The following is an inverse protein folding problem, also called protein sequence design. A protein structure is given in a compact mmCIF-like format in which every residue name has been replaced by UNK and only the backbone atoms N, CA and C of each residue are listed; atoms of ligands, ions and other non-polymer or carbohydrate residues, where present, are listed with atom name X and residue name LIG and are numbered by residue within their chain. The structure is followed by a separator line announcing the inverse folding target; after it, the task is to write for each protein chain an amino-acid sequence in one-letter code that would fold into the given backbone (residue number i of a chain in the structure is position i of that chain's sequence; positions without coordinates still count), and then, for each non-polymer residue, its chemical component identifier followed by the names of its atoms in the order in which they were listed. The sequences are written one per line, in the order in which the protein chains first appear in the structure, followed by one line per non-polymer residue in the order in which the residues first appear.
data_IF_633222703772
#
_entry.id   IF_633222703772
#
_cell.length_a   1.000
_cell.length_b   1.000
_cell.length_c   1.000
_cell.angle_alpha   90.00
_cell.angle_beta   90.00
_cell.angle_gamma   90.00
#
_symmetry.space_group_name_H-M   'P 1'
#
loop_
_entity.id
_entity.type
_entity.pdbx_description
1 polymer ?
#
# COMPACT_ATOMS: atom_id res chain seq x y z
N UNK A 1 14.16 -22.34 22.01
CA UNK A 1 14.48 -21.46 21.51
C UNK A 1 15.13 -21.36 20.05
N UNK A 2 14.34 -20.60 19.23
CA UNK A 2 14.99 -20.16 17.94
C UNK A 2 16.10 -19.59 17.54
N UNK A 3 17.49 -20.77 16.83
CA UNK A 3 18.58 -20.04 16.56
C UNK A 3 18.49 -18.94 15.60
N UNK A 4 19.02 -17.90 15.98
CA UNK A 4 19.23 -16.27 14.68
C UNK A 4 20.14 -17.19 14.26
N UNK A 5 20.53 -16.93 12.74
CA UNK A 5 21.81 -16.91 11.69
C UNK A 5 23.31 -16.27 12.49
N UNK A 6 24.37 -16.96 12.80
CA UNK A 6 25.11 -16.44 13.24
C UNK A 6 25.74 -15.35 12.43
N UNK A 7 25.76 -14.92 10.89
CA UNK A 7 26.23 -13.84 10.13
C UNK A 7 24.73 -12.42 10.67
N UNK A 8 23.88 -13.09 11.14
CA UNK A 8 22.73 -11.93 11.18
C UNK A 8 23.03 -11.38 12.18
N UNK A 9 23.18 -12.44 13.33
CA UNK A 9 23.93 -11.92 14.55
C UNK A 9 24.75 -11.34 15.07
N UNK A 10 26.02 -11.38 13.98
CA UNK A 10 27.34 -10.31 13.78
C UNK A 10 27.28 -9.49 13.35
N UNK A 11 26.23 -8.99 12.06
CA UNK A 11 25.97 -8.33 11.65
C UNK A 11 25.35 -6.88 12.57
N UNK A 12 24.18 -7.50 13.37
CA UNK A 12 23.28 -6.78 14.06
C UNK A 12 24.24 -6.29 15.05
N UNK A 13 25.09 -6.58 16.02
CA UNK A 13 25.77 -6.55 16.79
C UNK A 13 27.50 -5.33 16.45
N UNK A 14 27.78 -5.42 15.23
CA UNK A 14 28.55 -4.64 14.66
C UNK A 14 27.06 -3.21 14.41
N UNK A 15 26.12 -3.43 13.75
CA UNK A 15 25.30 -2.15 13.11
C UNK A 15 24.79 -1.43 14.52
N UNK A 16 24.27 -1.86 15.81
CA UNK A 16 23.51 -1.58 17.10
C UNK A 16 24.56 -1.03 18.10
N UNK A 17 25.93 -2.50 18.14
CA UNK A 17 26.76 -1.67 19.58
C UNK A 17 25.97 -2.28 20.87
N UNK A 18 26.17 -1.53 21.41
CA UNK A 18 25.75 -1.63 22.95
C UNK A 18 24.23 -2.09 23.18
N UNK A 19 23.92 -1.45 21.98
CA UNK A 19 21.95 -1.64 21.27
C UNK A 19 21.30 -3.51 21.55
N UNK A 20 22.33 -3.93 20.67
CA UNK A 20 22.48 -5.38 20.16
C UNK A 20 21.37 -6.16 20.91
N UNK A 21 22.29 -6.42 22.29
CA UNK A 21 21.53 -7.04 23.27
C UNK A 21 20.41 -6.80 24.02
N UNK A 22 19.56 -5.86 23.66
CA UNK A 22 18.10 -5.33 24.24
C UNK A 22 17.43 -5.28 22.65
N UNK A 23 17.75 -5.46 21.65
CA UNK A 23 17.23 -5.73 20.17
C UNK A 23 16.96 -7.02 20.14
N UNK A 24 17.96 -8.05 20.31
CA UNK A 24 17.41 -9.43 20.52
C UNK A 24 16.80 -10.28 21.16
N UNK A 25 16.70 -9.47 23.09
CA UNK A 25 15.84 -9.80 23.56
C UNK A 25 14.19 -9.08 23.32
N UNK A 26 13.82 -8.07 22.19
CA UNK A 26 12.76 -7.52 21.86
C UNK A 26 12.58 -8.73 20.68
N UNK A 27 13.50 -9.23 19.97
CA UNK A 27 13.47 -10.41 18.78
C UNK A 27 12.39 -11.39 19.39
N UNK A 28 12.93 -11.97 20.50
CA UNK A 28 12.33 -13.11 20.99
C UNK A 28 11.50 -12.86 22.09
N UNK A 29 10.68 -11.99 22.13
CA UNK A 29 9.38 -11.43 23.21
C UNK A 29 8.30 -11.43 21.97
N UNK A 30 6.99 -11.17 22.68
CA UNK A 30 5.72 -11.31 21.89
C UNK A 30 5.87 -10.35 20.76
N UNK A 31 4.96 -10.49 19.47
CA UNK A 31 4.45 -9.71 19.29
C UNK A 31 3.57 -8.51 18.94
N UNK A 32 3.92 -7.41 19.16
CA UNK A 32 2.94 -6.16 19.46
C UNK A 32 1.77 -6.81 18.40
N UNK A 33 0.19 -6.22 18.86
CA UNK A 33 -0.76 -6.29 17.80
C UNK A 33 -1.54 -5.05 17.48
N UNK A 34 -1.59 -4.39 16.37
CA UNK A 34 -1.73 -3.25 15.91
C UNK A 34 -2.91 -3.59 14.86
N UNK A 35 -3.96 -2.41 15.17
CA UNK A 35 -4.92 -2.15 13.69
C UNK A 35 -5.14 -0.84 13.40
N UNK A 36 -5.66 -0.52 12.16
CA UNK A 36 -5.73 0.80 11.70
C UNK A 36 -7.28 0.79 11.25
N UNK A 37 -8.15 1.62 11.40
CA UNK A 37 -8.98 2.21 11.33
C UNK A 37 -9.67 2.97 10.19
N UNK A 38 -10.65 1.90 9.29
CA UNK A 38 -10.96 2.73 8.52
C UNK A 38 -11.98 4.06 8.23
N UNK A 39 -11.63 5.01 8.39
CA UNK A 39 -12.17 6.58 8.66
C UNK A 39 -13.78 6.71 8.03
N UNK A 40 -13.85 6.26 7.01
CA UNK A 40 -15.11 6.28 6.18
C UNK A 40 -16.61 4.94 7.07
N UNK A 41 -15.85 4.42 7.53
CA UNK A 41 -16.87 3.41 7.70
C UNK A 41 -16.95 3.09 9.34
N UNK A 42 -15.59 3.56 10.55
CA UNK A 42 -15.79 3.85 11.44
C UNK A 42 -16.28 5.46 12.26
N UNK A 43 -16.47 6.41 11.32
CA UNK A 43 -16.89 7.90 12.16
C UNK A 43 -18.54 7.82 12.74
N UNK A 44 -19.45 6.89 12.75
CA UNK A 44 -20.65 6.65 13.37
C UNK A 44 -20.82 5.54 13.78
N UNK A 45 -19.89 4.17 13.83
CA UNK A 45 -20.07 3.10 14.16
C UNK A 45 -19.09 3.18 15.63
N UNK A 46 -19.32 1.95 16.55
CA UNK A 46 -18.64 1.16 17.88
C UNK A 46 -17.33 0.76 17.23
N UNK A 47 -16.03 1.62 18.15
CA UNK A 47 -14.36 1.34 17.57
C UNK A 47 -14.63 -0.70 17.74
N UNK A 48 -13.87 -1.30 16.86
CA UNK A 48 -13.84 -2.65 17.00
C UNK A 48 -13.24 -2.63 18.28
N UNK A 49 -13.50 -3.94 18.93
CA UNK A 49 -12.31 -4.26 20.45
C UNK A 49 -12.40 -3.23 21.50
N UNK A 50 -13.45 -2.36 21.68
CA UNK A 50 -13.27 -1.43 22.74
C UNK A 50 -12.25 -1.83 23.91
N UNK A 51 -12.64 -2.64 24.65
CA UNK A 51 -12.09 -3.44 25.82
C UNK A 51 -10.37 -3.59 25.30
N UNK A 52 -9.95 -3.69 24.17
CA UNK A 52 -8.56 -4.15 24.13
C UNK A 52 -7.83 -3.28 23.60
N UNK A 53 -8.53 -2.15 23.11
CA UNK A 53 -7.63 -1.29 22.75
C UNK A 53 -7.13 -0.16 23.78
N UNK A 54 -5.77 -0.19 23.27
CA UNK A 54 -4.70 0.22 24.32
C UNK A 54 -4.26 1.93 24.05
N UNK A 55 -2.90 2.23 23.42
CA UNK A 55 -2.28 3.15 22.32
C UNK A 55 -2.82 3.54 21.53
N UNK A 56 -2.75 4.58 21.48
CA UNK A 56 -2.78 5.44 19.78
C UNK A 56 -1.10 4.83 19.33
N UNK A 57 -1.00 4.86 18.11
CA UNK A 57 0.21 4.45 17.35
C UNK A 57 0.50 5.75 17.14
N UNK A 58 2.06 6.49 17.72
CA UNK A 58 2.24 7.74 17.62
C UNK A 58 2.00 8.65 16.31
N UNK A 59 2.31 7.48 15.44
CA UNK A 59 2.57 8.63 13.70
C UNK A 59 1.10 7.97 13.12
N UNK A 60 0.04 7.49 13.50
CA UNK A 60 -1.17 7.00 12.62
C UNK A 60 -2.44 7.66 13.45
N UNK A 61 -3.49 8.96 13.04
CA UNK A 61 -4.05 9.18 13.55
C UNK A 61 -5.61 8.09 14.00
N UNK A 62 -5.41 7.23 13.01
CA UNK A 62 -6.40 6.19 12.82
C UNK A 62 -5.68 4.66 13.25
N UNK A 63 -4.61 4.43 13.61
CA UNK A 63 -3.81 3.74 13.83
C UNK A 63 -3.70 3.33 16.13
N UNK A 64 -3.89 2.12 16.30
CA UNK A 64 -4.17 1.82 17.39
C UNK A 64 -3.70 0.62 17.53
N UNK A 65 -2.63 -0.06 19.19
CA UNK A 65 -2.70 -0.64 19.48
C UNK A 65 -3.64 -1.49 20.45
N UNK A 66 -3.39 -3.05 19.98
CA UNK A 66 -4.51 -3.80 21.42
C UNK A 66 -3.46 -4.64 22.57
N UNK A 67 -4.43 -4.49 23.45
CA UNK A 67 -3.28 -5.02 24.26
C UNK A 67 -3.04 -6.54 24.29
N UNK A 68 -3.84 -7.64 23.51
CA UNK A 68 -3.69 -8.69 23.23
C UNK A 68 -4.15 -9.24 21.53
N UNK A 69 -3.85 -9.85 21.45
CA UNK A 69 -4.58 -10.62 19.71
C UNK A 69 -5.42 -10.63 20.13
N UNK A 70 -6.97 -10.91 19.44
CA UNK A 70 -8.23 -11.25 19.42
C UNK A 70 -8.19 -12.31 18.17
N UNK A 71 -9.45 -13.30 17.98
CA UNK A 71 -9.05 -13.83 17.31
C UNK A 71 -10.08 -13.28 15.82
N UNK A 72 -9.68 -12.07 14.88
CA UNK A 72 -10.26 -11.70 14.22
C UNK A 72 -10.95 -11.81 12.83
N UNK A 73 -10.44 -12.99 12.43
CA UNK A 73 -11.48 -14.00 11.62
C UNK A 73 -12.75 -14.24 12.08
N UNK A 74 -12.99 -14.00 13.39
CA UNK A 74 -14.51 -14.43 13.63
C UNK A 74 -15.22 -12.74 13.74
N UNK A 75 -14.47 -11.81 13.26
CA UNK A 75 -14.90 -10.61 13.66
C UNK A 75 -15.49 -9.76 12.54
N UNK A 76 -16.76 -9.79 12.11
CA UNK A 76 -17.81 -9.32 11.67
C UNK A 76 -17.38 -7.49 10.77
N UNK A 77 -16.40 -7.12 11.71
CA UNK A 77 -15.98 -5.60 11.38
C UNK A 77 -14.89 -5.83 10.63
N UNK A 78 -14.09 -6.85 10.53
CA UNK A 78 -12.61 -7.00 9.84
C UNK A 78 -13.38 -7.07 8.44
N UNK A 79 -14.63 -8.29 8.66
CA UNK A 79 -14.89 -8.48 7.26
C UNK A 79 -15.38 -7.56 6.61
N UNK A 80 -16.27 -6.64 7.01
CA UNK A 80 -16.69 -4.98 6.95
C UNK A 80 -15.91 -4.37 6.42
N UNK A 81 -14.87 -4.17 6.70
CA UNK A 81 -13.70 -3.67 6.36
C UNK A 81 -13.68 -1.87 7.04
N UNK A 82 -14.02 -2.28 8.11
CA UNK A 82 -14.29 -0.98 9.62
C UNK A 82 -11.89 -1.32 9.63
N UNK A 83 -12.13 -1.82 9.81
CA UNK A 83 -10.16 -1.78 10.13
C UNK A 83 -9.61 -2.92 9.19
N UNK A 84 -8.14 -2.44 9.83
CA UNK A 84 -7.12 -3.39 8.63
C UNK A 84 -6.19 -3.85 9.74
N UNK A 85 -5.67 -5.12 9.93
CA UNK A 85 -4.64 -5.34 10.68
C UNK A 85 -3.32 -5.17 10.29
N UNK A 86 -2.76 -3.79 10.71
CA UNK A 86 -1.79 -3.63 9.73
C UNK A 86 -0.89 -3.29 11.21
N UNK A 87 0.94 -3.71 11.07
CA UNK A 87 2.33 -3.75 11.76
C UNK A 87 2.78 -1.92 11.67
N UNK A 88 2.37 -1.50 12.72
CA UNK A 88 2.52 -0.01 13.42
C UNK A 88 3.36 0.90 12.83
N UNK A 89 4.74 0.40 12.55
CA UNK A 89 5.74 1.20 12.35
C UNK A 89 5.24 1.61 10.49
N UNK A 90 4.64 0.60 9.58
CA UNK A 90 4.87 0.67 8.67
C UNK A 90 3.33 2.50 8.21
N UNK A 91 2.59 2.14 9.58
CA UNK A 91 1.52 3.59 9.23
C UNK A 91 2.29 4.45 9.37
N UNK A 92 4.08 4.72 9.67
CA UNK A 92 4.32 6.02 9.12
C UNK A 92 4.50 6.41 8.06
N UNK A 93 3.86 6.03 7.01
CA UNK A 93 3.81 5.88 5.53
C UNK A 93 2.73 7.42 5.86
N UNK A 94 1.52 7.37 7.14
CA UNK A 94 0.68 8.74 7.15
C UNK A 94 1.77 10.03 7.33
N UNK A 95 2.65 9.81 8.18
CA UNK A 95 3.08 11.19 8.39
C UNK A 95 4.23 11.73 7.09
N UNK A 96 4.48 10.71 6.42
CA UNK A 96 5.24 11.14 4.76
C UNK A 96 4.27 11.20 4.04
N UNK A 97 2.87 11.05 4.00
CA UNK A 97 2.29 11.73 2.95
C UNK A 97 1.47 12.95 3.65
N UNK A 98 1.36 13.10 4.96
CA UNK A 98 1.09 14.66 5.32
C UNK A 98 2.17 15.82 4.87
N UNK A 99 3.35 15.16 4.75
CA UNK A 99 4.46 16.42 4.25
C UNK A 99 5.09 16.50 3.01
N UNK A 100 4.82 15.10 1.80
CA UNK A 100 4.41 15.66 0.34
C UNK A 100 3.79 15.60 -0.80
N UNK A 101 2.34 15.45 0.52
CA UNK A 101 1.10 15.73 -0.73
C UNK A 101 0.45 17.20 -0.04
N UNK A 102 0.32 18.02 -1.22
CA UNK A 102 -0.90 18.88 -0.98
C UNK A 102 -1.88 18.38 -1.10
N UNK A 103 -2.97 19.42 -1.45
CA UNK A 103 -4.51 19.68 -1.80
C UNK A 103 -4.90 18.80 -3.47
N UNK A 104 -3.96 19.16 -4.15
CA UNK A 104 -4.09 18.72 -5.49
C UNK A 104 -4.44 17.02 -5.81
N UNK A 105 -4.69 16.60 -6.74
CA UNK A 105 -5.24 15.41 -6.72
C UNK A 105 -4.10 14.59 -7.43
N UNK A 106 -3.66 13.25 -6.78
CA UNK A 106 -2.55 13.15 -7.25
C UNK A 106 -2.77 11.77 -8.33
N UNK A 107 -2.05 11.19 -9.20
CA UNK A 107 -2.15 9.58 -9.42
C UNK A 107 -1.08 9.04 -8.89
N UNK A 108 -1.32 8.14 -7.72
CA UNK A 108 -0.43 6.83 -7.16
C UNK A 108 -0.43 5.33 -7.94
N UNK A 109 0.92 4.71 -7.23
CA UNK A 109 1.14 3.46 -7.93
C UNK A 109 1.75 2.97 -6.38
N UNK A 110 1.05 1.91 -5.75
CA UNK A 110 1.82 1.28 -4.77
C UNK A 110 2.46 -0.26 -5.61
N UNK A 111 3.29 -0.50 -6.16
CA UNK A 111 3.71 -1.38 -7.07
C UNK A 111 4.23 -2.93 -6.36
N UNK A 112 4.22 -3.08 -4.88
CA UNK A 112 4.63 -4.00 -4.34
C UNK A 112 3.19 -4.07 -3.29
N UNK A 113 2.12 -4.17 -3.56
CA UNK A 113 0.88 -3.83 -2.71
C UNK A 113 0.74 -4.92 -1.96
N UNK A 114 0.39 -6.08 -2.37
CA UNK A 114 -0.02 -7.08 -1.16
C UNK A 114 0.48 -7.30 0.01
N UNK A 115 -0.35 -7.43 0.78
CA UNK A 115 -1.91 -7.62 1.14
C UNK A 115 -2.90 -6.28 0.96
N UNK A 116 -2.22 -5.62 1.15
CA UNK A 116 -2.95 -4.08 1.14
C UNK A 116 -3.07 -3.17 2.25
N UNK A 117 -2.02 -3.57 3.37
CA UNK A 117 -1.80 -2.49 4.24
C UNK A 117 -1.80 -0.79 4.01
N UNK A 118 -0.54 -0.87 3.13
CA UNK A 118 -0.24 0.27 2.92
C UNK A 118 -1.10 0.83 1.77
N UNK A 119 -1.26 -0.01 0.63
CA UNK A 119 -2.70 0.77 -0.37
C UNK A 119 -3.83 1.05 0.27
N UNK A 120 -4.41 0.52 1.46
CA UNK A 120 -5.98 0.94 2.05
C UNK A 120 -4.90 1.73 2.91
N UNK A 121 -4.07 2.27 3.61
CA UNK A 121 -3.63 3.70 4.11
C UNK A 121 -4.05 4.70 2.81
N UNK A 122 -2.82 4.46 2.18
CA UNK A 122 -2.89 5.58 0.77
C UNK A 122 -3.98 5.96 0.48
N UNK A 123 -5.38 4.89 0.26
CA UNK A 123 -6.49 5.20 -0.03
C UNK A 123 -7.44 6.40 1.11
N UNK A 124 -7.19 6.13 1.91
CA UNK A 124 -7.66 6.58 3.18
C UNK A 124 -7.05 8.33 3.30
N UNK A 125 -5.70 8.63 3.00
CA UNK A 125 -5.02 9.62 3.25
C UNK A 125 -4.74 10.85 2.05
N UNK A 126 -5.19 9.98 0.97
CA UNK A 126 -4.78 11.00 -0.27
C UNK A 126 -5.83 12.51 -0.42
N UNK A 127 -5.29 13.04 -1.30
CA UNK A 127 -6.27 14.32 -1.33
C UNK A 127 -7.47 13.93 -2.00
N UNK A 128 -8.58 14.96 -1.93
CA UNK A 128 -9.58 13.96 -2.52
C UNK A 128 -9.36 14.21 -4.34
N UNK A 129 -10.37 13.51 -4.77
CA UNK A 129 -10.34 13.26 -6.20
C UNK A 129 -8.53 12.41 -7.16
N UNK A 130 -8.06 12.00 -6.32
CA UNK A 130 -6.90 11.35 -6.54
C UNK A 130 -7.35 9.61 -6.98
N UNK A 131 -6.35 9.20 -7.65
CA UNK A 131 -6.10 7.87 -7.93
C UNK A 131 -5.14 6.77 -7.36
N UNK A 132 -5.02 5.86 -6.93
CA UNK A 132 -4.04 5.04 -6.33
C UNK A 132 -4.53 3.72 -7.36
N UNK A 133 -3.12 3.17 -8.20
CA UNK A 133 -3.17 2.04 -8.81
C UNK A 133 -2.41 1.05 -7.66
N UNK A 134 -2.99 -0.03 -7.27
CA UNK A 134 -2.36 -1.19 -6.31
C UNK A 134 -2.02 -2.15 -7.15
N UNK A 135 -0.77 -2.68 -7.25
CA UNK A 135 -0.30 -3.52 -8.08
C UNK A 135 0.63 -4.76 -7.32
N UNK A 136 0.50 -6.12 -7.85
CA UNK A 136 1.34 -7.54 -7.38
C UNK A 136 1.29 -8.33 -8.68
N UNK A 137 3.03 -8.57 -8.68
CA UNK A 137 3.38 -9.17 -9.70
C UNK A 137 2.73 -10.77 -9.17
N UNK A 138 2.52 -11.25 -7.93
CA UNK A 138 2.03 -12.63 -7.84
C UNK A 138 0.56 -12.99 -7.86
N UNK A 139 -0.02 -13.67 -8.50
CA UNK A 139 -1.53 -13.94 -9.18
C UNK A 139 -2.40 -14.25 -7.33
N UNK A 140 -1.92 -15.13 -7.00
CA UNK A 140 -2.55 -15.29 -6.13
C UNK A 140 -2.58 -14.18 -4.31
N UNK A 141 -1.47 -13.58 -4.82
CA UNK A 141 -0.80 -12.15 -3.68
C UNK A 141 -2.27 -10.98 -4.10
N UNK A 142 -2.31 -10.90 -5.45
CA UNK A 142 -3.14 -10.06 -6.49
C UNK A 142 -4.87 -10.37 -5.96
N UNK A 143 -4.92 -11.34 -5.50
CA UNK A 143 -6.11 -11.96 -5.25
C UNK A 143 -6.58 -11.26 -3.90
N UNK A 144 -5.49 -11.92 -3.47
CA UNK A 144 -5.87 -10.98 -1.70
C UNK A 144 -5.75 -9.71 -1.39
N UNK A 145 -4.90 -8.58 -2.40
CA UNK A 145 -5.02 -7.39 -2.66
C UNK A 145 -6.24 -7.08 -2.96
N UNK A 146 -6.92 -7.26 -3.95
CA UNK A 146 -8.29 -7.29 -4.73
C UNK A 146 -9.40 -7.35 -3.45
N UNK A 147 -9.10 -8.43 -2.61
CA UNK A 147 -10.32 -8.70 -1.54
C UNK A 147 -10.39 -7.72 -0.80
N UNK A 148 -8.90 -7.27 0.09
CA UNK A 148 -8.90 -6.24 0.87
C UNK A 148 -9.66 -4.84 0.55
N UNK A 149 -9.07 -4.31 -0.97
CA UNK A 149 -9.50 -2.81 -1.11
C UNK A 149 -10.88 -3.31 -1.68
N UNK A 150 -11.76 -4.51 -1.79
CA UNK A 150 -12.75 -4.65 -2.01
C UNK A 150 -13.47 -4.18 -0.58
N UNK A 151 -13.11 -5.02 0.49
CA UNK A 151 -13.51 -4.72 2.13
C UNK A 151 -13.07 -2.86 2.23
N UNK A 152 -12.29 -2.54 1.70
CA UNK A 152 -11.70 -1.28 2.20
C UNK A 152 -13.11 -0.36 1.62
N UNK A 153 -13.57 -0.64 0.69
CA UNK A 153 -14.71 -0.29 0.44
C UNK A 153 -14.87 1.23 -0.83
N UNK A 154 -13.32 1.62 -1.23
CA UNK A 154 -13.17 2.77 -1.58
C UNK A 154 -13.10 2.95 -3.51
N UNK A 155 -13.61 3.43 -3.91
CA UNK A 155 -13.84 3.96 -5.78
C UNK A 155 -13.02 4.09 -5.83
N UNK A 156 -12.34 5.01 -5.60
CA UNK A 156 -10.46 5.16 -6.66
C UNK A 156 -9.26 4.66 -6.58
N UNK A 157 -9.53 3.43 -6.48
CA UNK A 157 -8.79 2.60 -6.65
C UNK A 157 -8.67 1.42 -7.46
N UNK A 158 -7.93 1.19 -8.56
CA UNK A 158 -7.40 0.14 -9.43
C UNK A 158 -6.35 -0.89 -8.78
N UNK A 159 -7.10 -1.82 -9.05
CA UNK A 159 -5.79 -3.54 -8.88
C UNK A 159 -5.52 -3.67 -9.84
N UNK A 160 -3.58 -4.01 -9.96
CA UNK A 160 -2.88 -4.37 -11.53
C UNK A 160 -2.52 -5.76 -11.07
N UNK A 161 -2.19 -7.03 -11.64
CA UNK A 161 -1.52 -7.88 -11.36
C UNK A 161 -0.43 -7.91 -12.42
N UNK A 162 0.85 -7.10 -12.27
CA UNK A 162 1.71 -7.05 -13.55
C UNK A 162 3.16 -7.30 -12.94
N UNK A 163 3.93 -7.74 -14.04
CA UNK A 163 5.47 -7.16 -13.27
C UNK A 163 6.05 -5.76 -13.93
N UNK A 164 6.49 -5.25 -12.74
CA UNK A 164 6.97 -3.76 -12.32
C UNK A 164 7.23 -3.01 -14.10
N UNK A 165 7.99 -4.25 -14.85
CA UNK A 165 8.25 -3.96 -16.64
C UNK A 165 7.31 -3.36 -17.45
N UNK A 166 6.30 -3.59 -16.99
CA UNK A 166 4.73 -3.46 -17.57
C UNK A 166 4.40 -1.50 -17.49
N UNK A 167 5.37 -1.27 -16.37
CA UNK A 167 4.52 0.50 -16.21
C UNK A 167 5.91 0.82 -17.15
N UNK A 168 6.83 0.95 -17.45
CA UNK A 168 8.19 1.74 -18.13
C UNK A 168 7.71 2.29 -19.47
N UNK A 169 6.52 1.63 -20.01
CA UNK A 169 5.67 2.74 -20.91
C UNK A 169 4.46 3.70 -20.42
N UNK A 170 4.38 3.95 -19.40
CA UNK A 170 3.62 4.88 -18.54
C UNK A 170 4.81 6.19 -17.87
N UNK A 171 5.20 6.69 -18.80
CA UNK A 171 6.50 7.48 -18.19
C UNK A 171 6.15 9.07 -17.87
N UNK A 172 6.36 9.24 -16.45
CA UNK A 172 5.76 10.67 -15.93
C UNK A 172 4.08 10.38 -15.71
N UNK A 173 3.96 9.32 -15.19
CA UNK A 173 2.40 9.10 -14.79
C UNK A 173 2.19 9.09 -13.92
N UNK A 174 2.74 8.45 -12.89
CA UNK A 174 2.45 8.67 -11.47
C UNK A 174 3.39 9.84 -10.62
N UNK A 175 2.60 10.29 -9.97
CA UNK A 175 3.18 12.10 -9.06
C UNK A 175 3.98 10.71 -7.86
N UNK A 176 3.79 10.12 -7.35
CA UNK A 176 4.17 9.33 -6.62
C UNK A 176 4.37 7.39 -6.66
N UNK A 177 5.23 7.10 -6.34
CA UNK A 177 5.42 5.84 -6.33
C UNK A 177 6.10 5.21 -5.06
N UNK A 178 5.15 4.28 -4.41
CA UNK A 178 5.44 3.15 -3.13
C UNK A 178 6.19 1.84 -3.64
N UNK A 179 7.09 1.40 -3.46
CA UNK A 179 7.69 0.29 -3.46
C UNK A 179 7.84 -0.17 -2.34
N UNK A 180 7.14 -0.80 -1.55
CA UNK A 180 7.20 -1.79 -0.19
C UNK A 180 7.88 -3.33 -0.66
N UNK A 181 9.28 -2.86 -0.53
CA UNK A 181 10.44 -3.77 -2.00
C UNK A 181 10.52 -5.38 -0.98
N UNK A 182 9.89 -6.31 -2.03
CA UNK A 182 10.64 -7.57 -1.44
C UNK A 182 11.82 -7.73 -1.26
N UNK A 183 11.83 -8.09 0.39
CA UNK A 183 13.20 -7.95 0.93
C UNK A 183 13.56 -9.43 2.06
N UNK A 184 14.55 -9.18 2.67
CA UNK A 184 15.35 -10.66 3.17
C UNK A 184 14.48 -10.72 4.15
N UNK A 185 13.47 -9.68 4.83
CA UNK A 185 12.21 -10.27 5.70
C UNK A 185 12.70 -10.14 6.95
N UNK A 186 14.04 -9.65 7.67
CA UNK A 186 14.64 -9.61 8.96
C UNK A 186 13.23 -9.45 9.88
N UNK A 187 12.75 -8.36 9.65
CA UNK A 187 11.70 -7.65 10.96
C UNK A 187 10.68 -9.05 10.19
N UNK A 188 10.41 -9.96 10.01
CA UNK A 188 9.35 -11.26 9.98
C UNK A 188 10.49 -12.22 10.96
N UNK A 189 11.23 -11.87 11.27
CA UNK A 189 11.93 -13.06 12.50
C UNK A 189 10.84 -13.73 13.81
N UNK A 190 10.66 -12.25 14.18
CA UNK A 190 9.45 -13.00 15.46
C UNK A 190 8.55 -13.50 15.41
N UNK A 191 7.78 -13.40 14.05
CA UNK A 191 6.64 -13.88 13.55
C UNK A 191 6.79 -15.22 13.12
N UNK A 192 8.02 -15.45 11.55
CA UNK A 192 7.88 -16.20 11.28
C UNK A 192 9.16 -16.83 11.32
N UNK A 193 9.23 -18.45 11.99
CA UNK A 193 10.49 -19.45 12.16
C UNK A 193 10.79 -19.76 10.67
N UNK A 194 10.13 -19.16 8.99
CA UNK A 194 10.39 -19.94 7.80
C UNK A 194 11.20 -18.59 7.74
N UNK A 195 11.45 -17.54 8.22
CA UNK A 195 11.86 -16.21 7.53
C UNK A 195 13.24 -16.71 8.15
N UNK A 196 13.65 -17.10 9.22
CA UNK A 196 15.11 -17.41 9.81
C UNK A 196 15.65 -18.54 9.04
N UNK A 197 14.81 -19.37 8.45
CA UNK A 197 15.35 -20.90 8.11
C UNK A 197 15.74 -20.82 6.36
N UNK A 198 15.21 -19.86 5.77
CA UNK A 198 15.22 -19.37 4.81
C UNK A 198 15.80 -18.36 4.72
N UNK A 199 16.88 -17.23 5.30
CA UNK A 199 17.75 -16.54 5.11
C UNK A 199 19.42 -16.80 5.30
N UNK A 200 19.66 -16.31 4.49
CA UNK A 200 21.42 -16.62 4.29
C UNK A 200 21.33 -15.10 3.08
N UNK A 201 22.84 -14.95 3.54
CA UNK A 201 23.99 -13.97 2.62
C UNK A 201 23.38 -13.79 1.04
N UNK A 202 23.36 -15.07 0.92
CA UNK A 202 23.01 -15.18 -0.76
C UNK A 202 21.82 -14.43 -1.23
N UNK A 203 20.94 -14.72 -0.51
CA UNK A 203 19.29 -14.59 -0.52
C UNK A 203 19.47 -12.93 -0.03
N UNK A 204 19.97 -11.98 0.31
CA UNK A 204 19.78 -10.77 0.65
C UNK A 204 20.22 -10.34 -0.33
N UNK A 205 21.94 -11.18 -1.23
CA UNK A 205 22.35 -9.99 -2.46
C UNK A 205 21.19 -10.46 -3.70
N UNK A 206 20.27 -11.73 -3.27
CA UNK A 206 19.15 -11.55 -4.56
C UNK A 206 18.42 -10.80 -4.72
N UNK A 207 18.02 -10.61 -3.39
CA UNK A 207 16.82 -9.62 -3.32
C UNK A 207 17.70 -7.47 -3.56
N UNK A 208 18.61 -7.28 -3.07
CA UNK A 208 19.34 -6.02 -3.10
C UNK A 208 19.32 -6.05 -4.89
N UNK A 209 19.43 -7.00 -5.70
CA UNK A 209 19.62 -7.07 -7.05
C UNK A 209 18.26 -6.83 -7.86
N UNK A 210 17.02 -7.51 -7.54
CA UNK A 210 15.74 -7.67 -7.46
C UNK A 210 15.34 -6.15 -6.87
N UNK A 211 15.41 -5.53 -5.94
CA UNK A 211 15.15 -4.14 -5.73
C UNK A 211 15.70 -3.16 -6.99
N UNK A 212 16.65 -3.33 -7.29
CA UNK A 212 17.41 -2.68 -8.23
C UNK A 212 16.82 -2.42 -9.18
N UNK A 213 16.25 -3.91 -10.16
CA UNK A 213 15.84 -4.24 -11.12
C UNK A 213 14.39 -3.19 -10.78
N UNK A 214 13.32 -3.77 -9.92
CA UNK A 214 12.21 -3.01 -9.87
C UNK A 214 12.18 -1.55 -9.80
N UNK A 215 13.27 -0.96 -9.15
CA UNK A 215 13.51 0.25 -9.18
C UNK A 215 13.52 0.93 -10.76
N UNK A 216 14.22 0.25 -11.68
CA UNK A 216 14.80 0.77 -12.68
C UNK A 216 13.24 0.75 -13.44
N UNK A 217 12.86 -0.58 -13.59
CA UNK A 217 11.83 -0.69 -14.25
C UNK A 217 10.55 0.44 -13.97
N UNK A 218 10.75 0.89 -12.72
CA UNK A 218 9.39 1.52 -12.56
C UNK A 218 9.59 3.09 -12.69
N UNK A 219 11.32 3.15 -12.44
CA UNK A 219 11.98 5.22 -12.45
C UNK A 219 11.22 5.69 -13.77
N UNK A 220 10.98 5.85 -14.94
CA UNK A 220 10.53 6.17 -15.82
C UNK A 220 8.84 6.75 -15.68
N UNK A 221 8.10 5.86 -14.63
CA UNK A 221 6.80 6.03 -14.93
C UNK A 221 6.51 7.21 -13.40
N UNK A 222 7.69 7.46 -12.63
CA UNK A 222 7.32 8.68 -12.24
C UNK A 222 7.38 9.78 -12.65
N UNK A 223 6.49 10.36 -12.42
CA UNK A 223 6.71 11.88 -12.64
C UNK A 223 8.16 13.03 -12.32
N UNK A 224 8.44 14.37 -13.21
CA UNK A 224 9.38 15.23 -12.56
C UNK A 224 8.41 15.62 -11.65
N UNK A 225 9.81 16.53 -10.25
CA UNK A 225 9.58 16.55 -8.84
C UNK A 225 8.32 15.31 -8.39
N UNK A 226 8.35 14.06 -9.04
CA UNK A 226 7.22 13.42 -7.86
C UNK A 226 7.80 12.86 -7.07
N UNK A 227 7.40 12.17 -5.86
CA UNK A 227 8.03 10.99 -4.65
C UNK A 227 8.18 9.79 -4.94
N UNK A 228 9.48 9.09 -4.35
CA UNK A 228 9.53 7.93 -4.62
C UNK A 228 9.66 7.34 -3.03
N UNK A 229 8.63 6.71 -2.43
CA UNK A 229 8.62 6.08 -1.20
C UNK A 229 9.14 4.20 -1.38
N UNK A 230 10.02 4.67 -0.74
CA UNK A 230 10.49 3.12 -0.70
C UNK A 230 10.46 2.97 1.24
N UNK A 231 10.20 1.47 1.32
CA UNK A 231 10.40 0.47 2.26
C UNK A 231 10.84 -0.88 2.41
N UNK A 232 11.21 -1.32 3.58
CA UNK A 232 11.71 -2.68 3.43
C UNK A 232 11.12 -3.49 4.58
N UNK A 233 11.01 -4.44 5.01
CA UNK A 233 10.38 -4.97 6.68
C UNK A 233 12.15 -5.75 7.05
N UNK A 234 13.54 -5.21 6.87
CA UNK A 234 14.86 -5.72 7.00
C UNK A 234 15.71 -4.90 7.78
N UNK A 235 16.53 -5.09 8.27
CA UNK A 235 17.87 -4.48 8.99
C UNK A 235 18.98 -4.10 7.89
N UNK A 236 18.94 -5.47 7.34
CA UNK A 236 20.12 -4.87 6.75
C UNK A 236 20.48 -3.76 5.67
N UNK A 237 21.34 -3.08 5.50
CA UNK A 237 21.81 -1.73 5.05
C UNK A 237 22.24 -1.41 3.59
N UNK A 238 22.20 -3.03 3.27
CA UNK A 238 22.67 -3.10 1.21
C UNK A 238 21.29 -2.85 0.83
N UNK A 239 19.70 -3.63 1.90
CA UNK A 239 19.05 -3.77 0.91
C UNK A 239 18.15 -2.28 1.65
N UNK A 240 18.44 -1.24 2.42
CA UNK A 240 17.84 0.06 2.90
C UNK A 240 19.05 1.21 2.16
N UNK A 241 20.03 1.44 3.08
CA UNK A 241 21.07 2.70 2.78
C UNK A 241 21.83 2.39 0.82
N UNK A 242 22.16 1.55 1.01
CA UNK A 242 22.68 1.04 -0.25
C UNK A 242 21.72 1.23 -1.55
N UNK A 243 20.46 0.92 -1.49
CA UNK A 243 19.70 1.34 -2.04
C UNK A 243 19.35 2.27 -2.21
N UNK A 244 19.12 3.26 -1.54
CA UNK A 244 18.93 4.79 -1.41
C UNK A 244 20.05 5.67 -2.10
N UNK A 245 21.08 5.54 -1.83
CA UNK A 245 22.54 5.56 -1.77
C UNK A 245 22.54 5.29 -3.99
N UNK A 246 22.37 4.34 -4.13
CA UNK A 246 22.52 3.66 -5.24
C UNK A 246 21.48 4.41 -6.35
N UNK A 247 20.37 4.72 -6.05
CA UNK A 247 19.28 5.98 -5.84
C UNK A 247 19.72 7.02 -6.97
N UNK A 248 20.22 7.77 -5.77
CA UNK A 248 21.03 8.82 -5.95
C UNK A 248 22.13 9.19 -6.66
N UNK A 249 22.56 7.55 -7.16
CA UNK A 249 24.09 8.24 -7.85
C UNK A 249 23.36 7.63 -9.53
N UNK A 250 22.71 7.18 -9.63
CA UNK A 250 22.53 6.50 -11.02
C UNK A 250 20.90 7.55 -11.87
N UNK A 251 20.07 8.03 -10.54
CA UNK A 251 19.41 9.15 -11.20
C UNK A 251 19.05 10.29 -10.76
N UNK A 252 18.85 11.17 -11.61
CA UNK A 252 18.63 12.83 -11.10
C UNK A 252 17.72 12.65 -9.93
N UNK A 253 18.04 13.13 -8.73
CA UNK A 253 17.37 12.61 -7.43
C UNK A 253 17.92 13.24 -6.35
N UNK A 254 16.96 13.61 -4.95
CA UNK A 254 17.35 14.39 -4.09
C UNK A 254 16.69 12.85 -2.74
N UNK A 255 17.21 12.90 -1.88
CA UNK A 255 16.93 12.32 -0.53
C UNK A 255 15.62 13.37 0.21
N UNK A 256 14.76 13.49 0.43
CA UNK A 256 13.88 13.92 1.07
C UNK A 256 13.87 13.72 2.63
N UNK A 257 13.79 15.43 3.74
CA UNK A 257 13.60 14.82 5.15
C UNK A 257 12.28 14.72 5.08
N UNK A 258 11.91 13.61 6.25
CA UNK A 258 10.75 14.56 6.89
C UNK A 258 10.84 14.12 8.14
N UNK A 259 10.12 15.32 8.41
CA UNK A 259 9.99 16.18 10.13
C UNK A 259 9.64 15.54 11.06
N UNK A 260 9.90 14.71 11.69
CA UNK A 260 9.24 14.64 12.90
C UNK A 260 10.00 14.52 14.59
N UNK A 261 9.09 14.17 16.05
CA UNK A 261 9.45 14.34 17.14
C UNK A 261 9.60 12.91 17.45
N UNK A 262 9.28 11.74 16.97
CA UNK A 262 9.19 10.40 17.35
C UNK A 262 10.83 9.83 17.25
N UNK A 263 11.40 10.13 18.80
CA UNK A 263 12.86 9.43 19.70
C UNK A 263 12.90 8.04 19.39
N UNK A 264 12.26 7.05 19.23
CA UNK A 264 12.31 5.88 19.14
C UNK A 264 12.68 5.49 17.66
N UNK A 265 12.21 6.76 16.55
CA UNK A 265 12.99 6.51 15.16
C UNK A 265 14.23 6.76 14.64
N UNK A 266 15.16 5.57 14.73
CA UNK A 266 16.25 6.12 14.36
C UNK A 266 16.63 6.36 12.99
N UNK A 267 17.09 7.73 12.88
CA UNK A 267 17.82 8.63 11.30
C UNK A 267 19.12 7.39 10.58
N UNK A 268 18.75 7.03 9.31
CA UNK A 268 20.00 6.74 8.71
C UNK A 268 21.00 7.78 8.99
N UNK A 269 22.52 7.68 9.21
CA UNK A 269 23.76 8.50 8.76
C UNK A 269 23.98 9.31 7.42
N UNK A 270 23.61 10.53 7.78
CA UNK A 270 23.83 11.40 7.02
C UNK A 270 24.64 11.19 5.48
N UNK A 271 24.43 11.84 4.21
CA UNK A 271 23.14 13.05 4.19
C UNK A 271 22.12 12.05 3.70
N UNK A 272 21.93 10.60 3.88
CA UNK A 272 20.84 10.11 3.73
C UNK A 272 19.42 10.56 4.43
N UNK A 273 18.26 10.48 3.83
CA UNK A 273 17.26 10.66 5.23
C UNK A 273 15.87 9.06 4.84
N UNK A 274 16.68 8.31 5.83
CA UNK A 274 16.31 7.00 6.00
C UNK A 274 15.42 6.97 7.10
N UNK A 275 14.72 6.17 7.62
CA UNK A 275 13.94 6.06 9.14
C UNK A 275 14.38 4.36 9.46
N UNK A 276 14.50 4.12 10.36
CA UNK A 276 14.83 2.65 10.77
C UNK A 276 13.79 2.46 12.31
N UNK A 277 12.89 1.49 12.30
CA UNK A 277 11.79 1.05 13.37
C UNK A 277 12.41 -0.29 13.73
N UNK A 278 13.20 -0.02 14.63
CA UNK A 278 13.80 -1.27 15.34
C UNK A 278 13.25 -1.77 16.13
N UNK A 279 12.61 -2.70 16.56
CA UNK A 279 11.79 -3.52 17.82
C UNK A 279 11.86 -3.24 19.07
N UNK A 280 13.33 -3.03 19.45
CA UNK A 280 13.63 -2.48 20.79
C UNK A 280 13.54 -1.07 21.35
N UNK A 281 13.20 -0.50 20.23
CA UNK A 281 12.56 1.39 20.70
C UNK A 281 11.33 1.36 20.19
N UNK A 282 11.09 0.74 19.01
CA UNK A 282 9.27 1.32 18.54
C UNK A 282 8.67 -0.19 19.22
N UNK A 283 7.09 0.17 19.44
CA UNK A 283 6.64 -0.90 19.20
C UNK A 283 6.28 -1.79 18.23
N UNK A 284 6.88 -1.88 16.89
CA UNK A 284 6.67 -3.24 16.24
C UNK A 284 7.97 -4.31 15.84
N UNK A 285 7.73 -4.49 14.35
CA UNK A 285 8.43 -5.88 13.90
C UNK A 285 9.41 -5.36 13.31
N UNK A 286 9.83 -4.35 12.52
CA UNK A 286 10.93 -3.63 12.16
C UNK A 286 10.75 -3.15 10.58
N UNK A 287 10.76 -1.75 10.53
CA UNK A 287 10.53 -1.07 8.88
C UNK A 287 11.85 -0.43 8.75
N UNK A 288 12.22 -0.59 7.44
CA UNK A 288 12.81 0.74 7.15
C UNK A 288 12.05 1.65 6.04
N UNK A 289 12.11 2.87 6.18
CA UNK A 289 11.62 3.64 5.15
C UNK A 289 12.49 5.21 4.63
N UNK A 290 12.85 5.23 3.15
CA UNK A 290 13.01 6.19 3.15
C UNK A 290 11.92 6.50 1.58
N UNK A 291 12.26 8.51 1.73
CA UNK A 291 12.09 9.42 0.34
C UNK A 291 12.65 9.88 -0.64
N UNK A 292 12.36 9.74 -1.69
CA UNK A 292 13.37 10.07 -2.39
C UNK A 292 12.59 11.11 -3.35
N UNK A 293 12.77 12.25 -3.86
CA UNK A 293 12.19 13.13 -4.86
C UNK A 293 13.30 12.87 -6.21
N UNK A 294 12.33 12.56 -7.33
CA UNK A 294 12.67 12.77 -8.80
C UNK A 294 13.02 14.40 -9.27
N UNK A 295 14.00 14.66 -9.60
CA UNK A 295 14.27 15.98 -9.74
C UNK A 295 14.27 16.45 -12.08
N UNK A 296 14.24 14.93 -12.04
CA UNK A 296 13.98 15.21 -13.91
C UNK A 296 13.00 14.67 -14.72
N UNK A 297 13.00 14.89 -15.85
CA UNK A 297 12.15 13.71 -16.70
C UNK A 297 11.01 14.97 -17.67
N UNK A 298 10.13 13.33 -18.19
CA UNK A 298 9.61 14.29 -19.32
C UNK A 298 8.23 14.53 -18.22
N UNK A 299 7.09 15.46 -18.17
CA UNK A 299 5.52 15.23 -17.90
C UNK A 299 5.13 13.87 -18.61
N UNK A 300 3.88 13.72 -17.71
CA UNK A 300 3.14 12.41 -18.80
C UNK A 300 2.31 13.31 -19.68
N UNK A 301 2.44 12.34 -20.73
CA UNK A 301 1.53 13.00 -22.03
C UNK A 301 0.73 11.55 -22.60
N UNK A 302 -0.76 11.64 -22.06
CA UNK A 302 -1.15 10.31 -22.74
C UNK A 302 -1.48 10.01 -24.23
N UNK A 303 -0.49 9.34 -25.12
CA UNK A 303 -0.69 9.20 -26.48
C UNK A 303 -2.18 8.71 -26.49
N UNK A 304 -2.78 9.72 -27.47
CA UNK A 304 -3.99 9.26 -28.50
C UNK A 304 -3.96 7.68 -29.12
N UNK A 305 -4.33 6.26 -28.15
CA UNK A 305 -4.47 5.40 -29.09
C UNK A 305 -5.21 5.28 -29.97
N UNK A 306 -5.37 5.02 -31.34
CA UNK A 306 -6.32 4.65 -32.16
C UNK A 306 -7.32 4.44 -31.94
N UNK A 307 -8.53 5.03 -32.19
CA UNK A 307 -9.91 5.50 -31.27
C UNK A 307 -10.16 3.85 -31.01
N UNK A 308 -10.02 3.32 -29.70
CA UNK A 308 -11.22 2.13 -29.34
C UNK A 308 -12.38 2.58 -29.60
N UNK A 309 -13.04 1.49 -30.34
CA UNK A 309 -14.58 1.86 -30.85
C UNK A 309 -15.03 2.21 -29.24
N UNK A 310 -16.06 3.81 -29.61
CA UNK A 310 -16.49 3.71 -27.99
C UNK A 310 -17.76 2.70 -27.85
N UNK A 311 -17.32 2.45 -26.67
CA UNK A 311 -17.58 1.16 -25.81
C UNK A 311 -19.20 1.81 -25.64
N UNK A 312 -20.26 0.61 -26.04
CA UNK A 312 -21.41 0.99 -26.16
C UNK A 312 -22.22 1.63 -24.63
N UNK A 313 -23.05 3.06 -24.91
CA UNK A 313 -23.52 3.48 -23.23
C UNK A 313 -23.89 2.27 -22.98
N UNK A 314 -23.28 2.20 -21.32
CA UNK A 314 -23.50 0.82 -20.53
C UNK A 314 -24.57 1.46 -19.69
N UNK A 315 -26.18 0.71 -19.86
CA UNK A 315 -27.31 1.70 -19.35
C UNK A 315 -27.07 0.56 -17.56
N UNK A 316 -27.36 1.66 -16.36
CA UNK A 316 -27.61 0.62 -15.27
C UNK A 316 -28.77 0.42 -15.02
N UNK A 317 -29.14 -0.98 -14.67
CA UNK A 317 -30.89 -1.65 -14.11
C UNK A 317 -30.98 -0.82 -13.09
N UNK A 318 -32.56 -0.48 -13.26
CA UNK A 318 -33.42 0.48 -12.43
C UNK A 318 -33.30 -0.12 -10.63
N UNK A 319 -33.34 -1.00 -11.04
CA UNK A 319 -33.33 -1.61 -9.89
C UNK A 319 -31.89 -1.49 -8.57
N UNK A 320 -31.07 -0.69 -9.44
CA UNK A 320 -29.45 -0.59 -8.35
C UNK A 320 -29.68 0.81 -8.31
N UNK A 321 -30.29 1.91 -9.51
CA UNK A 321 -29.89 3.41 -9.05
C UNK A 321 -29.86 3.86 -7.68
N UNK A 322 -31.41 3.67 -7.36
CA UNK A 322 -31.62 3.99 -5.49
C UNK A 322 -30.30 4.07 -4.87
N UNK A 323 -29.18 3.04 -4.77
CA UNK A 323 -28.41 2.80 -3.83
C UNK A 323 -27.21 3.15 -4.56
N UNK A 324 -27.10 3.90 -5.25
CA UNK A 324 -25.53 4.11 -6.13
C UNK A 324 -25.49 6.00 -5.69
N UNK A 325 -23.85 6.40 -5.97
CA UNK A 325 -24.12 7.57 -5.45
C UNK A 325 -24.20 8.69 -6.87
N UNK A 326 -24.50 9.50 -6.77
CA UNK A 326 -24.82 11.08 -7.86
C UNK A 326 -23.80 10.28 -9.08
N UNK A 327 -24.87 9.75 -10.01
CA UNK A 327 -24.13 8.75 -11.19
C UNK A 327 -23.13 10.27 -12.38
N UNK A 328 -23.96 11.12 -11.87
CA UNK A 328 -23.00 12.17 -12.79
C UNK A 328 -21.51 12.67 -13.39
N UNK A 329 -21.23 11.89 -11.62
CA UNK A 329 -19.46 11.78 -11.26
C UNK A 329 -19.28 10.46 -11.81
N UNK A 330 -19.77 9.40 -11.61
CA UNK A 330 -19.05 8.46 -12.43
C UNK A 330 -19.78 8.12 -13.96
N UNK A 331 -18.98 7.06 -14.48
CA UNK A 331 -18.63 6.37 -15.61
C UNK A 331 -18.84 4.69 -15.14
N UNK A 332 -20.41 4.39 -16.16
CA UNK A 332 -20.65 2.55 -15.90
C UNK A 332 -19.71 1.97 -16.36
N UNK A 333 -19.11 0.75 -16.48
CA UNK A 333 -18.32 -0.46 -17.39
C UNK A 333 -18.89 -1.64 -17.01
N UNK A 334 -18.61 -2.43 -18.18
CA UNK A 334 -18.94 -3.81 -17.93
C UNK A 334 -17.16 -4.51 -18.30
N UNK A 335 -16.83 -5.76 -17.64
CA UNK A 335 -15.99 -6.31 -17.38
C UNK A 335 -16.21 -7.90 -17.38
N UNK A 336 -16.11 -8.63 -18.33
CA UNK A 336 -17.38 -9.86 -18.58
C UNK A 336 -18.66 -9.79 -18.41
N UNK A 337 -19.06 -10.45 -17.68
CA UNK A 337 -20.39 -10.01 -16.76
C UNK A 337 -20.80 -9.32 -16.11
N UNK A 338 -19.44 -8.38 -14.94
CA UNK A 338 -19.95 -7.66 -13.98
C UNK A 338 -19.68 -6.49 -14.69
N UNK A 339 -21.25 -6.06 -14.11
CA UNK A 339 -21.11 -4.40 -14.15
C UNK A 339 -20.65 -3.97 -12.78
N UNK A 340 -19.56 -2.53 -13.49
CA UNK A 340 -19.20 -2.04 -12.48
C UNK A 340 -19.76 -0.14 -12.70
N UNK A 341 -18.90 0.57 -11.61
CA UNK A 341 -18.76 1.84 -11.81
C UNK A 341 -17.76 2.38 -11.03
N UNK A 342 -16.63 3.45 -12.20
CA UNK A 342 -15.16 4.36 -11.64
C UNK A 342 -15.74 5.66 -11.90
N UNK A 343 -14.88 6.63 -10.67
CA UNK A 343 -15.05 7.77 -11.07
C UNK A 343 -14.61 8.51 -12.38
N UNK A 344 -15.04 9.60 -13.33
CA UNK A 344 -15.52 9.99 -14.06
C UNK A 344 -14.11 10.38 -14.55
N UNK A 345 -13.54 11.20 -14.11
CA UNK A 345 -12.10 12.11 -14.18
C UNK A 345 -11.01 10.77 -14.28
N UNK A 346 -11.32 9.93 -14.13
CA UNK A 346 -9.87 8.41 -14.26
C UNK A 346 -10.41 7.60 -15.15
N UNK A 347 -11.53 7.93 -15.82
CA UNK A 347 -12.17 6.76 -16.70
C UNK A 347 -10.94 6.77 -17.79
N UNK A 348 -10.55 7.67 -18.56
CA UNK A 348 -9.59 7.73 -19.60
C UNK A 348 -8.26 7.55 -19.63
N UNK A 349 -7.78 7.40 -17.75
CA UNK A 349 -6.44 7.06 -17.51
C UNK A 349 -6.73 5.62 -17.13
N UNK A 350 -7.40 5.26 -16.41
CA UNK A 350 -7.85 3.56 -16.47
C UNK A 350 -8.37 3.22 -17.90
N UNK A 351 -8.64 3.44 -18.79
CA UNK A 351 -8.73 2.56 -19.88
C UNK A 351 -7.17 2.96 -20.54
N UNK A 352 -6.85 3.73 -20.67
CA UNK A 352 -5.01 3.93 -21.04
C UNK A 352 -4.22 2.89 -20.48
N UNK A 353 -4.03 2.97 -19.35
CA UNK A 353 -3.55 2.06 -18.17
C UNK A 353 -4.23 0.50 -18.52
N UNK A 354 -4.94 -0.16 -18.86
CA UNK A 354 -5.63 -1.59 -18.71
C UNK A 354 -4.92 -1.96 -20.10
N UNK A 355 -4.97 -0.71 -21.11
CA UNK A 355 -3.92 -1.45 -22.55
C UNK A 355 -2.19 -1.69 -22.36
N UNK A 356 -1.98 -1.65 -21.00
CA UNK A 356 -0.53 -1.05 -20.41
C UNK A 356 -0.63 -2.32 -19.51
N UNK A 357 -0.99 -2.40 -18.56
CA UNK A 357 -1.01 -3.33 -17.24
C UNK A 357 -2.23 -4.26 -16.82
N UNK A 358 -2.01 -5.43 -16.35
CA UNK A 358 -3.08 -6.20 -16.34
C UNK A 358 -3.74 -5.67 -15.01
N UNK A 359 -4.99 -4.48 -15.74
CA UNK A 359 -6.12 -4.59 -14.44
C UNK A 359 -7.02 -5.37 -13.89
N UNK A 360 -7.40 -6.46 -12.64
CA UNK A 360 -8.20 -7.53 -12.11
C UNK A 360 -8.70 -6.65 -11.49
N UNK A 361 -9.06 -5.33 -11.11
CA UNK A 361 -10.29 -4.76 -10.79
C UNK A 361 -10.30 -3.00 -10.55
N UNK A 362 -11.37 -2.41 -10.44
CA UNK A 362 -11.15 -1.19 -10.89
C UNK A 362 -12.97 -0.33 -10.32
N UNK A 363 -12.70 0.96 -9.10
CA UNK A 363 -13.80 1.44 -8.89
C UNK A 363 -14.64 0.80 -7.90
N UNK A 364 -16.15 0.26 -8.62
CA UNK A 364 -16.58 -0.86 -7.43
C UNK A 364 -17.44 -1.52 -8.79
N UNK A 365 -17.05 -2.60 -7.93
CA UNK A 365 -18.15 -4.33 -8.76
C UNK A 365 -19.68 -3.72 -8.25
N UNK A 366 -20.81 -3.50 -8.95
CA UNK A 366 -22.23 -3.60 -8.28
C UNK A 366 -22.90 -4.74 -8.54
N UNK A 367 -22.39 -5.44 -9.78
CA UNK A 367 -23.03 -7.21 -9.77
C UNK A 367 -22.95 -7.64 -11.23
N UNK A 368 -24.20 -8.54 -11.48
CA UNK A 368 -24.24 -9.12 -12.85
C UNK A 368 -25.64 -8.54 -13.28
N UNK A 369 -25.87 -8.04 -14.03
CA UNK A 369 -26.90 -8.22 -15.03
C UNK A 369 -27.81 -9.69 -15.39
N UNK A 370 -28.94 -9.97 -15.18
CA UNK A 370 -29.73 -11.51 -14.74
C UNK A 370 -30.87 -11.25 -15.11
N UNK A 371 -31.34 -11.30 -16.42
CA UNK A 371 -32.73 -11.43 -16.92
C UNK A 371 -33.47 -9.82 -16.50
N UNK A 372 -32.75 -8.66 -16.35
CA UNK A 372 -33.14 -7.69 -16.39
C UNK A 372 -33.03 -6.73 -15.02
N UNK A 373 -32.52 -7.67 -14.18
CA UNK A 373 -32.43 -7.46 -12.68
C UNK A 373 -31.02 -7.85 -12.65
N UNK A 374 -30.42 -6.82 -11.04
CA UNK A 374 -28.90 -7.17 -11.22
C UNK A 374 -28.91 -8.37 -9.93
N UNK A 375 -28.08 -9.04 -9.79
CA UNK A 375 -27.56 -9.85 -8.77
C UNK A 375 -26.21 -9.18 -8.64
N UNK A 376 -26.70 -8.54 -7.03
CA UNK A 376 -25.43 -6.96 -6.58
C UNK A 376 -24.20 -7.92 -6.00
N UNK A 377 -23.09 -7.71 -6.79
CA UNK A 377 -21.77 -8.28 -5.89
C UNK A 377 -21.79 -7.76 -4.84
N UNK A 378 -20.84 -8.21 -4.33
CA UNK A 378 -20.29 -8.38 -2.59
C UNK A 378 -19.54 -6.72 -2.12
N UNK A 379 -19.07 -6.38 -3.10
CA UNK A 379 -17.95 -4.86 -3.39
C UNK A 379 -19.23 -3.99 -3.32
N UNK A 380 -20.51 -4.34 -3.82
CA UNK A 380 -21.70 -2.79 -3.70
C UNK A 380 -21.84 -2.45 -2.17
N UNK A 381 -22.14 -4.04 -1.27
CA UNK A 381 -22.47 -4.04 0.10
C UNK A 381 -21.39 -3.57 0.99
N UNK A 382 -20.01 -3.71 0.30
CA UNK A 382 -19.16 -2.88 1.38
C UNK A 382 -18.75 -1.44 1.04
N UNK A 383 -19.10 -1.09 -0.28
CA UNK A 383 -19.08 0.40 -0.75
C UNK A 383 -19.22 1.19 0.17
N UNK A 384 -18.46 2.29 0.60
CA UNK A 384 -18.86 3.18 1.26
C UNK A 384 -19.48 4.13 1.22
N UNK A 385 -20.33 4.60 -0.18
CA UNK A 385 -20.88 5.37 -0.71
C UNK A 385 -22.05 4.93 -0.72
N UNK A 386 -22.26 3.57 -0.48
CA UNK A 386 -23.80 3.41 -0.71
C UNK A 386 -24.86 3.76 -0.06
N UNK A 387 -26.39 4.27 -0.85
CA UNK A 387 -27.16 4.71 -0.27
C UNK A 387 -28.10 4.13 0.91
N UNK A 388 -27.82 4.51 2.27
CA UNK A 388 -28.21 2.98 2.97
C UNK A 388 -29.48 3.43 3.16
N UNK A 389 -30.61 4.18 2.70
CA UNK A 389 -31.88 4.67 2.96
C UNK A 389 -33.01 3.51 1.95
N UNK A 390 -32.48 2.76 1.17
CA UNK A 390 -33.05 2.01 0.91
C UNK A 390 -32.99 0.55 0.95
N UNK A 391 -32.11 -0.03 1.87
CA UNK A 391 -31.76 -1.38 2.43
C UNK A 391 -32.36 -1.92 3.94
N UNK A 392 -33.66 -2.21 3.42
CA UNK A 392 -34.81 -2.88 4.16
C UNK A 392 -34.47 -4.03 4.34
#
# INVERSE_FOLDING_TARGET
MISLPPEFTERMQQLLGNESETFFQALVSESPTSIRLNPKKTANTDLPFPELLSRQVPWCSNGYYLKERPSFTSDPLLHGGAYYVQEASSMFLQVVLQQITGDTPLRVLDLCAAPGGKSTLLASNLPKDSLLVSNEVIKSRASILKENIIKWGYDHIVVTNSDPNRFTGLKGAFDMILVDAPCSGEGMFRKDEKAITEWSENNLRLCEERQRRILSDVWDALAPGGYLVYSTCTYNPGENEDILNWILTTFDASSVEIRHNFTAITPSPSPLHGYHFYPHKTNGEGLFMGVIQKNDGTPFTMKKEKRATPSPAVKLPADILPLLPDMTKYTPYIAGETLGILPKQHAEFIQYLSSKAGVIYKGCEIGECIKGKTKPAHALALYHKLQQKHVT
#
